data_IF_128969528298
#
_entry.id   IF_128969528298
#
_cell.length_a   1.000
_cell.length_b   1.000
_cell.length_c   1.000
_cell.angle_alpha   90.00
_cell.angle_beta   90.00
_cell.angle_gamma   90.00
#
_symmetry.space_group_name_H-M   'P 1'
#
loop_
_entity.id
_entity.type
_entity.pdbx_description
1 polymer ?
#
# COMPACT_ATOMS: atom_id res chain seq x y z
N UNK A 1 0.39 18.04 -1.08
CA UNK A 1 1.12 17.25 -0.31
C UNK A 1 0.51 15.83 0.17
N UNK A 2 0.43 14.77 -0.38
CA UNK A 2 -0.55 13.74 0.07
C UNK A 2 0.39 12.85 0.80
N UNK A 3 -0.05 12.31 2.14
CA UNK A 3 0.45 11.59 3.12
C UNK A 3 0.89 10.42 2.28
N UNK A 4 1.64 9.63 2.97
CA UNK A 4 2.48 8.89 2.45
C UNK A 4 1.96 7.48 3.29
N UNK A 5 1.18 6.62 2.53
CA UNK A 5 0.39 5.68 3.13
C UNK A 5 0.80 4.20 3.42
N UNK A 6 2.14 3.88 2.40
CA UNK A 6 2.74 2.86 2.17
C UNK A 6 3.93 2.65 1.78
N UNK A 7 5.33 1.62 1.97
CA UNK A 7 6.35 1.78 1.18
C UNK A 7 6.21 0.15 0.70
N UNK A 8 7.00 0.07 -0.31
CA UNK A 8 6.97 -1.46 -0.96
C UNK A 8 9.05 -1.46 -1.41
N UNK A 9 9.22 -2.52 -0.48
CA UNK A 9 10.98 -3.88 -0.72
C UNK A 9 10.60 -4.75 -0.80
N UNK A 10 11.39 -4.53 -2.46
CA UNK A 10 11.42 -6.02 -3.00
C UNK A 10 12.96 -6.59 -3.15
N UNK A 11 13.42 -7.65 -3.13
CA UNK A 11 14.42 -8.32 -3.53
C UNK A 11 14.21 -8.49 -5.04
N UNK A 12 15.62 -8.96 -5.47
CA UNK A 12 16.17 -9.48 -6.69
C UNK A 12 17.76 -9.81 -7.09
N UNK A 13 18.14 -10.47 -7.83
CA UNK A 13 20.12 -11.05 -7.86
C UNK A 13 20.43 -9.97 -8.41
N UNK A 14 19.78 -8.70 -8.71
CA UNK A 14 20.29 -7.74 -9.68
C UNK A 14 19.32 -6.17 -9.09
N UNK A 15 20.01 -5.16 -9.00
CA UNK A 15 19.22 -4.34 -8.91
C UNK A 15 18.10 -3.39 -9.57
N UNK A 16 18.18 -3.81 -11.26
CA UNK A 16 17.14 -3.95 -12.13
C UNK A 16 16.15 -4.81 -11.91
N UNK A 17 16.54 -5.89 -11.61
CA UNK A 17 15.59 -7.14 -10.78
C UNK A 17 14.59 -6.42 -9.68
N UNK A 18 15.20 -5.88 -8.75
CA UNK A 18 14.59 -5.44 -7.18
C UNK A 18 13.99 -4.39 -7.58
N UNK A 19 14.21 -3.41 -8.74
CA UNK A 19 13.21 -2.60 -8.76
C UNK A 19 12.31 -2.87 -9.64
N UNK A 20 11.94 -3.68 -10.72
CA UNK A 20 11.34 -3.96 -11.61
C UNK A 20 10.26 -4.72 -10.24
N UNK A 21 10.71 -5.49 -9.31
CA UNK A 21 9.46 -6.63 -8.27
C UNK A 21 8.67 -5.44 -7.70
N UNK A 22 9.85 -4.30 -7.16
CA UNK A 22 9.17 -3.47 -6.54
C UNK A 22 8.33 -2.51 -7.14
N UNK A 23 8.38 -2.55 -8.46
CA UNK A 23 7.81 -1.75 -9.18
C UNK A 23 6.13 -2.06 -9.51
N UNK A 24 6.08 -3.90 -9.59
CA UNK A 24 5.12 -4.88 -9.69
C UNK A 24 4.36 -4.67 -8.53
N UNK A 25 4.93 -4.93 -7.38
CA UNK A 25 4.32 -5.66 -5.90
C UNK A 25 3.92 -3.66 -5.48
N UNK A 26 4.30 -2.68 -6.19
CA UNK A 26 3.30 -1.54 -5.72
C UNK A 26 2.33 -1.22 -6.60
N UNK A 27 2.20 -1.73 -8.26
CA UNK A 27 0.84 -1.60 -8.64
C UNK A 27 -0.01 -2.46 -8.00
N UNK A 28 -0.13 -3.57 -7.25
CA UNK A 28 -1.02 -4.53 -7.31
C UNK A 28 -1.55 -4.41 -5.58
N UNK A 29 -0.90 -3.16 -5.28
CA UNK A 29 -1.49 -2.74 -3.82
C UNK A 29 -3.46 -2.43 -3.79
N UNK A 30 -3.91 -2.82 -3.02
CA UNK A 30 -4.81 -2.73 -2.28
C UNK A 30 -5.24 -2.15 -1.42
N UNK A 31 -6.23 -0.68 -1.05
CA UNK A 31 -6.16 -0.35 0.48
C UNK A 31 -8.24 -0.54 0.43
N UNK A 32 -7.69 -1.29 1.29
CA UNK A 32 -9.20 -1.79 1.75
C UNK A 32 -9.90 -0.87 3.00
N UNK A 33 -10.31 0.71 2.69
CA UNK A 33 -10.71 1.44 3.57
C UNK A 33 -12.36 0.92 4.24
N UNK A 34 -12.35 0.21 5.16
CA UNK A 34 -13.06 -0.65 5.58
C UNK A 34 -14.14 0.76 6.50
N UNK A 35 -15.32 1.62 5.97
CA UNK A 35 -16.00 2.47 6.58
C UNK A 35 -17.02 1.47 7.41
N UNK A 36 -16.06 1.39 8.65
CA UNK A 36 -16.87 1.24 10.16
C UNK A 36 -17.31 2.84 10.32
N UNK A 37 -18.57 3.23 9.68
CA UNK A 37 -19.22 3.91 10.24
C UNK A 37 -19.71 3.02 11.51
N UNK A 38 -18.92 3.06 13.00
CA UNK A 38 -19.68 2.75 14.00
C UNK A 38 -20.65 3.99 14.44
N UNK A 39 -21.63 4.44 14.47
CA UNK A 39 -22.88 5.19 14.25
C UNK A 39 -23.11 5.19 15.88
N UNK A 40 -21.90 5.99 16.02
CA UNK A 40 -22.25 6.26 17.56
C UNK A 40 -23.27 7.45 18.13
N UNK A 41 -24.36 7.10 17.39
CA UNK A 41 -25.60 8.02 18.05
C UNK A 41 -25.78 8.21 19.56
N UNK A 42 -25.20 8.83 20.09
CA UNK A 42 -25.18 9.18 21.49
C UNK A 42 -26.50 9.97 21.67
N UNK A 43 -27.23 9.71 22.43
CA UNK A 43 -28.32 10.42 23.31
C UNK A 43 -28.50 11.76 23.86
#
# INVERSE_FOLDING_TARGET
MGDRYAYVIATGRTEIEAKKNALQAASEIKFIISNSSDDESNN
#
